data_IF_956920050388
#
_entry.id   IF_956920050388
#
_cell.length_a   1.000
_cell.length_b   1.000
_cell.length_c   1.000
_cell.angle_alpha   90.00
_cell.angle_beta   90.00
_cell.angle_gamma   90.00
#
_symmetry.space_group_name_H-M   'P 1'
#
loop_
_entity.id
_entity.type
_entity.pdbx_description
1 polymer ?
#
# COMPACT_ATOMS: atom_id res chain seq x y z
N UNK A 1 -22.39 5.79 0.69
CA UNK A 1 -21.61 5.50 -0.18
C UNK A 1 -20.91 3.88 0.34
N UNK A 2 -20.69 3.08 -0.66
CA UNK A 2 -19.69 2.03 -0.01
C UNK A 2 -18.35 2.11 0.77
N UNK A 3 -17.40 1.92 1.96
CA UNK A 3 -16.28 2.06 2.04
C UNK A 3 -15.79 1.16 1.53
N UNK A 4 -14.30 1.68 1.35
CA UNK A 4 -13.24 1.44 0.09
C UNK A 4 -12.31 0.89 0.69
N UNK A 5 -11.44 0.01 0.08
CA UNK A 5 -10.16 -0.58 0.27
C UNK A 5 -9.60 -0.06 -0.93
N UNK A 6 -7.93 1.07 -0.54
CA UNK A 6 -7.36 1.20 -1.18
C UNK A 6 -6.25 0.82 -1.33
N UNK A 7 -5.62 -0.16 -2.29
CA UNK A 7 -4.03 -0.08 -2.08
C UNK A 7 -3.31 0.39 -3.29
N UNK A 8 -2.36 0.38 -2.84
CA UNK A 8 -1.11 1.50 -3.24
C UNK A 8 0.18 0.88 -3.54
N UNK A 9 1.60 0.86 -4.08
CA UNK A 9 2.52 0.67 -4.04
C UNK A 9 4.00 1.90 -3.99
N UNK A 10 4.79 2.06 -3.51
CA UNK A 10 5.61 2.77 -3.28
C UNK A 10 6.07 3.64 -4.58
N UNK A 11 5.68 4.50 -5.54
CA UNK A 11 5.66 4.82 -6.69
C UNK A 11 5.22 6.95 -6.69
N UNK A 12 6.54 7.33 -6.78
CA UNK A 12 6.19 9.02 -6.28
C UNK A 12 6.24 9.17 -5.38
N UNK A 13 5.88 10.35 -4.85
CA UNK A 13 5.78 10.34 -3.12
C UNK A 13 4.45 10.25 -2.84
N UNK A 14 4.26 8.89 -2.24
CA UNK A 14 3.00 7.83 -1.69
C UNK A 14 2.11 9.19 -0.31
N UNK A 15 3.20 10.14 0.15
CA UNK A 15 1.96 11.28 1.02
C UNK A 15 1.14 11.73 0.29
N UNK A 16 1.04 11.74 -1.13
CA UNK A 16 0.52 12.57 -2.07
C UNK A 16 -1.05 12.15 -2.06
N UNK A 17 -0.74 10.79 -2.97
CA UNK A 17 -2.25 10.43 -2.16
C UNK A 17 -3.04 10.09 -0.72
N UNK A 18 -1.88 10.22 0.28
CA UNK A 18 -3.09 10.34 1.43
C UNK A 18 -3.63 11.94 1.64
N UNK A 19 -3.05 12.49 0.98
CA UNK A 19 -3.68 14.10 0.94
C UNK A 19 -4.88 13.97 0.00
N UNK A 20 -4.44 13.93 -0.95
CA UNK A 20 -5.99 13.25 -2.24
C UNK A 20 -6.99 12.95 -1.58
N UNK A 21 -6.69 11.71 -0.94
CA UNK A 21 -7.94 10.88 -0.11
C UNK A 21 -8.35 11.17 0.70
N UNK A 22 -7.24 12.09 1.63
CA UNK A 22 -7.88 12.53 2.46
C UNK A 22 -9.14 14.18 2.48
N UNK A 23 -8.83 14.94 1.13
CA UNK A 23 -9.52 15.94 0.17
C UNK A 23 -10.77 15.31 0.49
N UNK A 24 -10.55 14.11 -0.15
CA UNK A 24 -12.05 13.61 -1.26
C UNK A 24 -12.64 12.48 0.03
N UNK A 25 -12.22 11.95 0.92
CA UNK A 25 -13.05 11.32 2.06
C UNK A 25 -12.61 12.08 3.35
N UNK A 26 -13.69 12.23 4.12
CA UNK A 26 -14.19 12.60 5.72
C UNK A 26 -13.03 12.27 6.42
N UNK A 27 -12.61 10.80 5.76
CA UNK A 27 -11.70 10.06 6.91
C UNK A 27 -10.97 8.97 6.08
N UNK A 28 -9.30 8.37 6.10
CA UNK A 28 -8.70 7.91 5.74
C UNK A 28 -7.85 7.21 6.29
N UNK A 29 -8.18 5.17 6.85
CA UNK A 29 -7.07 5.00 7.82
C UNK A 29 -5.82 4.71 6.83
N UNK A 30 -4.27 4.69 7.18
CA UNK A 30 -3.17 4.47 6.75
C UNK A 30 -2.58 3.71 7.34
N UNK A 31 -1.87 2.37 7.11
CA UNK A 31 -0.89 1.63 7.08
C UNK A 31 0.01 2.07 7.18
N UNK A 32 1.19 2.11 7.96
CA UNK A 32 2.60 3.05 7.71
C UNK A 32 3.73 2.25 8.32
N UNK A 33 4.85 2.15 8.11
CA UNK A 33 5.55 2.26 8.55
C UNK A 33 6.39 3.70 8.94
N UNK A 34 6.62 3.42 10.61
CA UNK A 34 7.37 4.33 11.23
C UNK A 34 9.04 4.59 10.41
N UNK A 35 8.89 6.13 10.31
CA UNK A 35 10.63 6.32 10.07
C UNK A 35 11.50 6.12 11.22
N UNK A 36 12.79 5.04 11.07
CA UNK A 36 13.61 5.32 12.13
C UNK A 36 13.94 6.32 12.84
N UNK A 37 14.24 7.50 12.16
CA UNK A 37 14.63 8.65 12.75
C UNK A 37 13.12 9.13 13.65
N UNK A 38 13.16 9.26 14.59
CA UNK A 38 11.88 9.88 15.69
C UNK A 38 11.66 11.50 15.74
N UNK A 39 12.58 12.12 15.35
CA UNK A 39 11.76 13.61 15.51
C UNK A 39 11.60 13.63 13.88
N UNK A 40 11.79 12.89 12.43
CA UNK A 40 10.95 13.31 11.47
C UNK A 40 9.79 12.48 11.47
N UNK A 41 9.75 10.82 12.03
CA UNK A 41 8.66 10.27 12.24
C UNK A 41 7.40 11.24 12.74
N UNK A 42 7.94 12.39 13.99
CA UNK A 42 7.14 13.33 14.72
C UNK A 42 6.72 14.14 13.38
N UNK A 43 7.43 14.43 13.00
CA UNK A 43 7.05 15.67 11.70
C UNK A 43 5.85 15.06 10.55
N UNK A 44 6.33 13.93 10.17
CA UNK A 44 5.60 12.68 9.11
C UNK A 44 4.02 12.77 9.75
N UNK A 45 4.21 12.03 10.93
CA UNK A 45 2.89 11.97 12.03
C UNK A 45 2.00 13.10 11.50
N UNK A 46 2.12 14.58 12.26
CA UNK A 46 1.96 15.07 12.58
C UNK A 46 1.40 15.59 10.68
N UNK A 47 1.94 15.94 10.27
CA UNK A 47 1.53 16.53 8.40
C UNK A 47 0.46 15.41 8.39
N UNK A 48 0.58 13.93 8.20
CA UNK A 48 -0.40 12.96 7.44
C UNK A 48 -1.78 13.33 8.44
N UNK A 49 -1.59 13.37 9.89
CA UNK A 49 -2.96 13.48 10.57
C UNK A 49 -3.59 15.22 10.20
N UNK A 50 -2.54 16.29 9.85
CA UNK A 50 -3.57 17.02 9.82
C UNK A 50 -4.71 17.09 8.69
N UNK A 51 -4.18 16.49 7.40
CA UNK A 51 -5.13 16.32 6.23
C UNK A 51 -5.80 15.23 6.47
N UNK A 52 -6.25 14.70 7.56
CA UNK A 52 -7.74 14.16 8.19
C UNK A 52 -7.26 12.19 7.96
N UNK A 53 -5.90 12.05 7.51
CA UNK A 53 -5.66 10.77 7.59
C UNK A 53 -5.12 9.95 9.27
N UNK A 54 -5.75 9.17 9.14
CA UNK A 54 -5.46 8.41 10.70
C UNK A 54 -4.21 7.27 10.28
N UNK A 55 -3.31 7.57 11.27
CA UNK A 55 -2.19 6.36 10.93
C UNK A 55 -1.77 5.71 11.80
N UNK A 56 -1.99 4.05 11.39
CA UNK A 56 -1.34 2.88 11.60
C UNK A 56 -0.27 2.21 11.82
N UNK A 57 0.49 1.99 12.55
CA UNK A 57 1.99 1.66 12.57
C UNK A 57 1.51 0.36 12.33
N UNK A 58 2.93 -0.52 10.88
CA UNK A 58 2.71 -1.54 10.90
C UNK A 58 2.92 -2.67 11.90
N UNK A 59 2.89 -2.20 12.82
CA UNK A 59 2.83 -3.66 13.42
C UNK A 59 1.68 -4.20 14.19
N UNK A 60 1.73 -5.62 15.06
CA UNK A 60 0.70 -6.28 15.27
C UNK A 60 -0.48 -5.53 16.04
N UNK A 61 -0.44 -4.50 16.66
CA UNK A 61 -1.42 -3.91 17.75
C UNK A 61 -2.39 -2.75 16.27
N UNK A 62 -1.15 -2.29 15.72
CA UNK A 62 -1.67 -1.12 14.63
C UNK A 62 -2.82 -1.97 13.35
N UNK A 63 -1.96 -2.82 13.03
CA UNK A 63 -3.19 -3.68 12.38
C UNK A 63 -3.91 -4.13 12.68
N UNK A 64 -3.95 -4.72 13.97
CA UNK A 64 -5.38 -4.75 14.72
C UNK A 64 -6.08 -3.72 14.74
N UNK A 65 -5.65 -2.55 14.90
CA UNK A 65 -6.32 -1.62 15.74
C UNK A 65 -7.34 -1.01 13.86
N UNK A 66 -6.54 -1.07 12.71
CA UNK A 66 -6.87 -0.35 11.33
C UNK A 66 -7.98 -1.69 10.97
N UNK A 67 -7.64 -3.20 11.34
CA UNK A 67 -8.91 -4.33 11.34
C UNK A 67 -10.34 -3.74 12.24
N UNK A 68 -10.38 -3.22 13.24
CA UNK A 68 -11.04 -2.76 13.82
C UNK A 68 -12.00 -1.58 13.41
N UNK A 69 -11.12 -0.78 12.78
CA UNK A 69 -11.66 0.70 12.00
C UNK A 69 -12.75 -0.12 10.72
N UNK A 70 -11.37 -0.80 10.25
CA UNK A 70 -12.13 -1.54 8.78
C UNK A 70 -13.45 -1.98 8.96
N UNK A 71 -13.89 -2.91 9.71
CA UNK A 71 -15.06 -3.87 10.37
C UNK A 71 -16.01 -2.59 10.49
N UNK A 72 -15.59 -1.24 11.27
CA UNK A 72 -16.22 -0.38 11.25
C UNK A 72 -17.08 0.41 9.79
N UNK A 73 -16.80 -0.11 9.02
CA UNK A 73 -16.66 0.74 7.71
C UNK A 73 -16.30 2.08 7.15
N UNK A 74 -14.87 1.79 8.25
CA UNK A 74 -13.89 2.77 7.67
C UNK A 74 -13.22 3.26 6.51
N UNK A 75 -13.03 3.69 5.19
CA UNK A 75 -11.89 3.47 4.13
C UNK A 75 -10.39 3.03 4.44
N UNK A 76 -9.38 2.81 3.99
CA UNK A 76 -8.60 1.97 4.67
C UNK A 76 -7.51 2.24 3.04
N UNK A 77 -6.12 2.47 3.55
CA UNK A 77 -5.45 2.62 2.49
C UNK A 77 -3.82 1.74 2.91
N UNK A 78 -3.59 1.19 1.97
CA UNK A 78 -2.38 -0.14 2.14
C UNK A 78 -1.24 0.05 1.28
N UNK A 79 -0.76 0.29 1.24
CA UNK A 79 0.91 0.16 0.78
C UNK A 79 1.25 -1.60 0.49
N UNK A 80 1.37 -2.41 -0.21
CA UNK A 80 1.35 -3.28 -0.13
C UNK A 80 2.21 -4.13 -1.18
N UNK A 81 3.16 -3.16 -1.34
CA UNK A 81 4.34 -3.29 -2.10
C UNK A 81 5.37 -3.76 -1.38
N UNK A 82 5.48 -3.48 -0.49
CA UNK A 82 6.85 -3.68 0.86
C UNK A 82 6.71 -5.19 1.29
N UNK A 83 8.40 -6.13 1.78
CA UNK A 83 8.36 -7.28 2.20
C UNK A 83 7.69 -6.97 3.51
N UNK A 84 6.93 -8.44 4.35
CA UNK A 84 6.59 -8.38 5.52
C UNK A 84 7.46 -8.58 6.53
N UNK A 85 7.36 -8.36 7.60
CA UNK A 85 8.18 -8.54 8.29
C UNK A 85 8.20 -10.00 8.78
N UNK A 86 6.90 -10.54 9.23
CA UNK A 86 6.25 -11.91 10.02
C UNK A 86 5.50 -12.75 8.85
N UNK A 87 4.21 -12.37 9.18
CA UNK A 87 3.16 -12.80 8.19
C UNK A 87 2.99 -12.28 6.89
N UNK A 88 2.73 -13.47 5.59
CA UNK A 88 2.84 -12.66 4.25
C UNK A 88 2.84 -14.61 3.50
N UNK A 89 2.64 -14.38 1.87
CA UNK A 89 2.98 -15.26 1.22
C UNK A 89 3.95 -15.47 0.12
N UNK A 90 4.23 -16.74 -0.51
CA UNK A 90 5.30 -16.08 -1.51
C UNK A 90 4.25 -16.03 -2.65
N UNK A 91 5.16 -15.07 -3.64
CA UNK A 91 4.13 -14.81 -5.23
C UNK A 91 5.22 -13.96 -5.70
N UNK A 92 4.91 -14.46 -7.35
CA UNK A 92 5.69 -13.56 -7.96
C UNK A 92 5.50 -12.28 -8.13
N UNK A 93 6.52 -11.64 -8.59
CA UNK A 93 7.07 -10.08 -8.68
C UNK A 93 8.21 -10.07 -9.76
N UNK A 94 7.61 -9.68 -11.02
CA UNK A 94 8.31 -9.56 -12.29
C UNK A 94 9.16 -11.09 -12.67
N UNK A 95 8.14 -12.09 -12.39
CA UNK A 95 8.33 -13.80 -12.81
C UNK A 95 9.21 -14.03 -11.50
N UNK A 96 10.12 -13.32 -10.44
CA UNK A 96 10.63 -13.72 -9.65
C UNK A 96 9.86 -13.72 -8.35
N UNK A 97 10.07 -15.01 -7.65
CA UNK A 97 9.12 -15.06 -6.56
C UNK A 97 10.38 -14.04 -5.31
N UNK A 98 8.99 -13.33 -4.36
CA UNK A 98 8.99 -12.57 -3.65
C UNK A 98 8.06 -12.74 -2.81
N UNK A 99 8.27 -12.57 -0.94
CA UNK A 99 7.32 -12.24 -0.03
C UNK A 99 7.12 -11.68 0.24
N UNK A 100 5.95 -11.63 0.15
CA UNK A 100 4.57 -10.50 -0.41
C UNK A 100 3.50 -10.09 1.04
N UNK A 101 3.30 -8.78 0.98
CA UNK A 101 1.76 -8.74 1.60
C UNK A 101 0.97 -8.79 1.18
N UNK A 102 -0.12 -10.25 2.23
CA UNK A 102 -1.32 -10.81 2.22
C UNK A 102 -2.67 -9.98 2.43
N UNK A 103 -2.54 -8.84 2.91
CA UNK A 103 -3.21 -8.05 3.91
C UNK A 103 -4.58 -7.77 3.21
N UNK A 104 -4.38 -7.10 1.68
CA UNK A 104 -5.63 -6.17 1.39
C UNK A 104 -6.31 -7.90 0.87
N UNK A 105 -5.86 -8.96 0.31
CA UNK A 105 -6.11 -9.84 -0.39
C UNK A 105 -7.11 -10.74 0.96
N UNK A 106 -6.60 -10.37 2.39
CA UNK A 106 -7.57 -10.93 2.84
C UNK A 106 -9.07 -9.68 3.31
N UNK A 107 -8.34 -8.74 3.43
CA UNK A 107 -9.89 -7.76 3.81
C UNK A 107 -10.82 -7.47 2.32
N UNK A 108 -10.21 -8.36 1.22
CA UNK A 108 -11.40 -8.28 0.30
C UNK A 108 -11.67 -9.05 0.26
N UNK A 109 -11.71 -10.32 0.59
CA UNK A 109 -12.20 -11.53 0.85
C UNK A 109 -13.44 -11.29 1.51
N UNK A 110 -13.69 -10.36 3.14
CA UNK A 110 -14.67 -9.96 3.46
C UNK A 110 -15.37 -9.10 3.13
N UNK A 111 -15.38 -9.11 1.54
CA UNK A 111 -16.80 -8.50 0.76
C UNK A 111 -17.95 -7.04 0.91
N UNK A 112 -16.76 -6.18 2.13
CA UNK A 112 -17.73 -5.36 2.75
C UNK A 112 -17.61 -3.73 2.48
N UNK A 113 -16.65 -3.80 1.43
CA UNK A 113 -15.86 -2.70 1.01
C UNK A 113 -15.84 -3.01 -0.42
N UNK A 114 -15.68 -1.62 -1.36
CA UNK A 114 -15.18 -1.50 -2.84
C UNK A 114 -13.54 -1.33 -2.79
N UNK A 115 -12.93 -2.66 -3.91
CA UNK A 115 -11.23 -2.30 -3.53
C UNK A 115 -11.15 -1.37 -4.89
N UNK A 116 -9.95 -0.70 -4.71
CA UNK A 116 -9.26 0.84 -5.84
C UNK A 116 -8.16 0.21 -5.58
N UNK A 117 -7.50 0.11 -7.17
CA UNK A 117 -6.07 0.38 -6.88
C UNK A 117 -5.70 1.75 -7.22
N UNK A 118 -4.87 2.43 -6.36
CA UNK A 118 -4.06 3.78 -6.63
C UNK A 118 -3.14 4.13 -6.84
N UNK A 119 -2.44 4.68 -7.35
CA UNK A 119 -0.57 5.27 -7.71
C UNK A 119 -0.43 6.17 -8.05
N UNK A 120 0.29 6.87 -7.79
CA UNK A 120 0.93 8.43 -8.98
C UNK A 120 1.81 7.67 -9.91
N UNK A 121 1.96 8.33 -11.67
CA UNK A 121 2.70 8.13 -12.66
C UNK A 121 2.65 9.37 -12.73
N UNK A 122 3.26 9.52 -13.99
CA UNK A 122 4.29 10.79 -14.67
C UNK A 122 2.99 11.57 -15.89
N UNK A 123 2.82 12.70 -14.88
CA UNK A 123 1.95 13.15 -15.82
C UNK A 123 2.08 14.69 -16.75
N UNK A 124 1.31 15.55 -17.13
CA UNK A 124 2.17 16.50 -17.96
C UNK A 124 2.78 17.61 -17.24
N UNK A 125 4.24 18.38 -18.16
CA UNK A 125 4.75 19.49 -17.55
C UNK A 125 5.45 19.12 -15.97
N UNK A 126 6.04 17.83 -15.81
CA UNK A 126 6.68 17.06 -14.69
C UNK A 126 6.03 17.06 -13.44
N UNK A 127 4.75 16.99 -13.82
CA UNK A 127 3.81 16.64 -12.70
C UNK A 127 3.04 15.70 -12.20
N UNK A 128 2.57 15.37 -11.18
CA UNK A 128 2.64 13.69 -11.22
C UNK A 128 0.79 13.73 -11.23
N UNK A 129 0.43 12.58 -11.72
CA UNK A 129 -0.86 12.67 -12.43
C UNK A 129 -1.42 11.11 -11.37
N UNK A 130 -2.94 11.39 -10.52
CA UNK A 130 -3.21 10.32 -9.82
C UNK A 130 -3.98 9.55 -10.98
N UNK A 131 -3.79 7.80 -11.08
CA UNK A 131 -4.62 7.31 -11.21
C UNK A 131 -5.40 6.43 -10.21
N UNK A 132 -6.90 6.08 -10.46
CA UNK A 132 -7.63 5.18 -9.46
C UNK A 132 -8.03 4.76 -10.28
N UNK A 133 -8.18 3.27 -10.09
CA UNK A 133 -8.72 2.13 -10.85
C UNK A 133 -9.67 1.49 -9.82
N UNK A 134 -10.94 0.97 -10.14
CA UNK A 134 -11.90 0.35 -9.24
C UNK A 134 -11.53 -1.22 -10.05
N UNK A 135 -11.54 -2.10 -8.82
CA UNK A 135 -11.21 -3.64 -9.02
C UNK A 135 -12.30 -4.57 -8.86
N UNK A 136 -12.76 -5.63 -9.19
CA UNK A 136 -13.22 -6.54 -8.91
C UNK A 136 -13.18 -6.74 -7.38
N UNK A 137 -14.40 -6.86 -6.30
CA UNK A 137 -14.51 -6.83 -5.14
C UNK A 137 -13.66 -8.09 -4.18
N UNK A 138 -12.82 -8.86 -5.10
CA UNK A 138 -11.74 -9.57 -4.13
C UNK A 138 -10.40 -9.90 -5.63
N UNK A 139 -9.54 -9.62 -4.38
CA UNK A 139 -8.34 -9.43 -5.46
C UNK A 139 -7.45 -10.79 -4.80
N UNK A 140 -6.47 -11.58 -5.34
CA UNK A 140 -5.58 -12.06 -4.89
C UNK A 140 -4.10 -11.54 -4.21
N UNK A 141 -3.35 -11.47 -3.95
CA UNK A 141 -1.38 -11.19 -3.66
C UNK A 141 -1.18 -11.11 -5.33
N UNK A 142 -1.53 -12.26 -5.65
CA UNK A 142 -0.46 -12.52 -6.83
C UNK A 142 -1.17 -11.30 -8.34
N UNK A 143 -2.60 -11.53 -8.29
CA UNK A 143 -3.54 -10.34 -9.33
C UNK A 143 -2.67 -8.96 -9.01
N UNK A 144 -2.61 -8.57 -7.42
CA UNK A 144 -2.16 -7.26 -6.84
C UNK A 144 -0.81 -7.03 -7.16
N UNK A 145 0.30 -8.12 -7.35
CA UNK A 145 1.69 -8.10 -8.06
C UNK A 145 1.48 -7.61 -9.24
N UNK A 146 0.59 -8.26 -10.32
CA UNK A 146 0.18 -7.98 -11.39
C UNK A 146 -0.23 -6.21 -11.90
N UNK A 147 -0.89 -5.88 -11.01
CA UNK A 147 -1.28 -4.28 -10.85
C UNK A 147 -0.47 -3.55 -10.73
N UNK A 148 1.04 -3.78 -10.12
CA UNK A 148 1.63 -3.38 -9.37
C UNK A 148 2.89 -3.05 -10.84
N UNK A 149 3.21 -4.64 -11.00
CA UNK A 149 3.99 -4.51 -12.79
C UNK A 149 3.78 -3.62 -13.46
N UNK A 150 2.37 -3.78 -13.73
CA UNK A 150 1.16 -2.89 -14.85
C UNK A 150 1.66 -1.41 -14.70
N UNK A 151 1.55 -0.94 -13.78
CA UNK A 151 1.69 0.51 -12.99
C UNK A 151 3.57 1.19 -13.04
N UNK A 152 3.92 -0.18 -13.09
CA UNK A 152 5.64 0.33 -12.72
C UNK A 152 5.88 0.73 -14.26
N UNK A 153 5.94 -0.27 -14.99
CA UNK A 153 5.70 -0.06 -16.52
C UNK A 153 5.67 1.22 -17.32
N UNK A 154 4.46 1.92 -16.68
CA UNK A 154 4.18 3.11 -17.32
C UNK A 154 4.53 4.03 -16.72
N UNK A 155 5.53 4.36 -15.68
CA UNK A 155 7.08 5.45 -15.24
C UNK A 155 7.69 4.47 -14.50
N UNK A 156 8.65 3.75 -14.81
CA UNK A 156 9.56 3.31 -14.11
C UNK A 156 10.47 3.74 -13.01
N UNK A 157 10.88 5.31 -13.47
CA UNK A 157 11.96 5.40 -12.81
C UNK A 157 10.94 6.39 -11.67
N UNK A 158 9.79 6.07 -11.77
CA UNK A 158 8.82 6.37 -10.29
C UNK A 158 8.95 5.45 -9.19
N UNK A 159 9.19 4.55 -9.41
CA UNK A 159 9.41 3.40 -8.39
C UNK A 159 10.31 3.32 -7.73
N UNK A 160 10.34 2.52 -6.19
CA UNK A 160 11.22 2.50 -5.27
C UNK A 160 12.38 1.34 -5.54
N UNK A 161 12.95 1.56 -5.91
CA UNK A 161 13.92 0.58 -6.95
C UNK A 161 14.89 -0.09 -5.80
N UNK A 162 15.41 0.71 -5.14
CA UNK A 162 16.37 0.75 -4.10
C UNK A 162 16.16 0.07 -2.68
N UNK A 163 14.36 -0.69 -2.81
CA UNK A 163 14.14 -1.76 -1.67
C UNK A 163 14.23 -2.97 -1.95
N UNK A 164 15.30 -3.80 -1.60
CA UNK A 164 15.18 -5.10 -1.55
C UNK A 164 14.03 -5.72 -1.33
N UNK A 165 13.53 -6.14 -2.41
CA UNK A 165 11.69 -6.22 -2.52
C UNK A 165 11.98 -7.76 -2.61
N UNK A 166 13.12 -9.06 -3.05
CA UNK A 166 13.76 -9.94 -2.99
C UNK A 166 14.60 -10.67 -1.69
N UNK A 167 14.39 -9.65 -0.55
CA UNK A 167 15.25 -10.12 0.58
C UNK A 167 14.68 -11.14 1.04
N UNK A 168 13.70 -11.65 1.27
CA UNK A 168 12.96 -12.57 1.81
C UNK A 168 12.76 -13.82 1.20
N UNK A 169 13.51 -15.22 1.08
CA UNK A 169 12.96 -16.19 -0.08
C UNK A 169 12.68 -17.38 0.52
N UNK A 170 12.32 -18.29 0.27
CA UNK A 170 12.18 -19.29 0.68
C UNK A 170 13.10 -20.16 1.44
N UNK A 171 13.32 -21.19 2.48
CA UNK A 171 14.48 -21.78 2.88
C UNK A 171 15.05 -22.55 1.40
N UNK A 172 16.09 -22.78 1.58
CA UNK A 172 17.13 -23.09 0.23
C UNK A 172 17.34 -22.47 -1.26
N UNK A 173 16.85 -20.99 -1.16
CA UNK A 173 16.90 -20.65 -1.97
C UNK A 173 17.97 -19.34 -1.65
N UNK A 174 19.00 -19.52 -3.12
CA UNK A 174 20.31 -18.07 -2.92
C UNK A 174 19.95 -16.91 -3.09
N UNK A 175 20.10 -15.96 -1.88
CA UNK A 175 20.12 -14.62 -2.15
C UNK A 175 20.58 -14.20 -3.45
N UNK A 176 19.30 -13.08 -3.47
CA UNK A 176 19.28 -12.42 -4.79
C UNK A 176 20.86 -10.90 -4.90
N UNK A 177 20.94 -10.71 -4.00
CA UNK A 177 21.71 -9.38 -3.51
C UNK A 177 23.12 -9.51 -2.83
#
# INVERSE_FOLDING_TARGET
QKPKIFFTLHMGCVDILIFVLSELLSQIDVLYTPAKNKTLENKLFKIRQRQGGKMFPATPSGVKNLFRNFLNKNNVLIASDLVPHEKGVYEKFFDKECFCIDLVEKLSKKGTHDLHFIYLTKGEQKKYKVVCKKIKNKITTAEMNKYFEDAILTAPELYYWEYKKFRKLRPNKSNIY
#
